data_IF_123080653964
#
_entry.id   IF_123080653964
#
_cell.length_a   1.000
_cell.length_b   1.000
_cell.length_c   1.000
_cell.angle_alpha   90.00
_cell.angle_beta   90.00
_cell.angle_gamma   90.00
#
_symmetry.space_group_name_H-M   'P 1'
#
loop_
_entity.id
_entity.type
_entity.pdbx_description
1 polymer ?
#
# COMPACT_ATOMS: atom_id res chain seq x y z
N UNK A 1 5.09 21.85 -12.58
CA UNK A 1 5.74 21.49 -11.80
C UNK A 1 5.46 19.96 -11.89
N UNK A 2 6.02 19.57 -12.56
CA UNK A 2 6.21 17.77 -12.56
C UNK A 2 6.88 17.16 -11.23
N UNK A 3 5.61 16.52 -10.28
CA UNK A 3 5.60 15.85 -8.98
C UNK A 3 6.69 14.40 -9.41
N UNK A 4 7.64 14.67 -9.18
CA UNK A 4 8.68 13.14 -9.16
C UNK A 4 8.15 12.48 -8.15
N UNK A 5 6.99 11.75 -8.79
CA UNK A 5 6.28 10.80 -8.08
C UNK A 5 7.43 9.28 -8.08
N UNK A 6 7.81 9.57 -7.02
CA UNK A 6 9.43 8.84 -6.40
C UNK A 6 8.35 7.34 -6.79
N UNK A 7 9.28 6.26 -7.56
CA UNK A 7 8.81 4.59 -8.05
C UNK A 7 8.39 4.30 -6.77
N UNK A 8 8.88 4.61 -5.25
CA UNK A 8 8.28 4.14 -4.12
C UNK A 8 7.26 3.72 -3.82
N UNK A 9 6.72 5.04 -4.23
CA UNK A 9 4.68 5.49 -3.80
C UNK A 9 3.86 4.73 -4.86
N UNK A 10 4.56 4.08 -6.04
CA UNK A 10 3.28 3.27 -6.75
C UNK A 10 3.23 2.00 -6.22
N UNK A 11 2.10 1.67 -6.30
CA UNK A 11 1.63 0.19 -5.63
C UNK A 11 2.56 -1.03 -6.68
N UNK A 12 3.68 -1.86 -5.90
CA UNK A 12 3.77 -3.01 -5.97
C UNK A 12 3.57 -3.85 -7.24
N UNK A 13 2.18 -3.84 -7.10
CA UNK A 13 0.82 -4.80 -7.82
C UNK A 13 0.68 -4.57 -9.48
N UNK A 14 -0.05 -3.49 -9.15
CA UNK A 14 -0.60 -3.08 -10.96
C UNK A 14 0.44 -2.09 -11.25
N UNK A 15 1.36 -1.91 -10.41
CA UNK A 15 2.55 -0.20 -10.79
C UNK A 15 1.26 0.91 -10.88
N UNK A 16 0.44 0.79 -11.24
CA UNK A 16 -0.38 1.96 -10.83
C UNK A 16 -1.25 2.22 -10.20
N UNK A 17 -1.34 3.58 -9.33
CA UNK A 17 -2.29 4.45 -7.74
C UNK A 17 -1.44 4.03 -7.09
N UNK A 18 -1.42 5.42 -6.28
CA UNK A 18 -0.69 5.16 -4.68
C UNK A 18 -0.55 4.62 -3.51
N UNK A 19 -0.05 4.24 -2.46
CA UNK A 19 -0.26 3.62 -1.70
C UNK A 19 -1.10 4.69 -0.60
N UNK A 20 -1.87 4.06 0.09
CA UNK A 20 -2.75 4.73 0.82
C UNK A 20 -2.92 3.80 2.12
N UNK A 21 -2.20 4.41 3.26
CA UNK A 21 -2.51 4.25 4.70
C UNK A 21 -4.19 3.97 5.38
N UNK A 22 -4.32 2.89 5.97
CA UNK A 22 -5.27 3.12 6.56
C UNK A 22 -4.95 3.83 7.90
N UNK A 23 -5.70 4.54 8.38
CA UNK A 23 -5.71 4.99 9.70
C UNK A 23 -6.31 3.67 10.59
N UNK A 24 -6.85 3.40 10.60
CA UNK A 24 -8.10 2.36 11.50
C UNK A 24 -7.40 1.01 11.65
N UNK A 25 -6.79 0.30 10.49
CA UNK A 25 -5.47 -0.43 11.04
C UNK A 25 -4.69 -0.25 10.96
N UNK A 26 -3.93 0.56 10.42
CA UNK A 26 -2.74 0.73 10.41
C UNK A 26 -1.62 0.18 8.92
N UNK A 27 -2.89 -0.14 8.30
CA UNK A 27 -2.37 -1.20 6.90
C UNK A 27 -2.08 -0.20 5.88
N UNK A 28 -1.04 -0.52 5.13
CA UNK A 28 -0.97 0.26 3.57
C UNK A 28 -1.36 -0.77 2.37
N UNK A 29 -2.35 -0.23 1.95
CA UNK A 29 -3.10 -0.51 0.55
C UNK A 29 -3.14 0.25 -0.74
N UNK A 30 -2.92 -0.71 -1.99
CA UNK A 30 -3.47 0.64 -3.07
C UNK A 30 -4.98 0.94 -3.36
N UNK A 31 -4.66 2.09 -3.47
CA UNK A 31 -6.56 2.65 -3.78
C UNK A 31 -6.76 2.72 -5.26
N UNK A 32 -5.92 2.31 -6.03
CA UNK A 32 -6.39 1.44 -7.46
C UNK A 32 -6.79 0.05 -7.69
N UNK A 33 -6.25 -0.71 -6.89
CA UNK A 33 -6.46 -2.20 -7.03
C UNK A 33 -6.79 -2.78 -5.92
N UNK A 34 -6.89 -2.36 -4.91
CA UNK A 34 -6.94 -3.03 -3.45
C UNK A 34 -5.82 -3.80 -2.75
N UNK A 35 -4.54 -3.41 -3.51
CA UNK A 35 -3.40 -4.22 -3.15
C UNK A 35 -2.91 -4.12 -1.53
N UNK A 36 -3.15 -4.76 -0.70
CA UNK A 36 -2.80 -4.67 0.82
C UNK A 36 -0.69 -4.83 0.90
N UNK A 37 -0.01 -3.96 1.30
CA UNK A 37 1.50 -4.48 1.12
C UNK A 37 1.82 -4.38 3.02
N UNK A 38 0.68 -4.08 3.62
CA UNK A 38 1.33 -4.52 5.10
C UNK A 38 0.44 -5.73 5.25
N UNK A 39 0.36 -6.92 4.77
CA UNK A 39 -0.18 -8.01 5.62
C UNK A 39 0.20 -7.82 7.19
N UNK A 40 -0.51 -7.57 7.82
CA UNK A 40 -0.56 -7.43 9.60
C UNK A 40 0.17 -9.24 9.51
N UNK A 41 1.59 -9.62 10.00
CA UNK A 41 2.06 -10.55 10.07
C UNK A 41 0.96 -11.11 11.26
N UNK A 42 0.29 -11.88 10.82
CA UNK A 42 -0.91 -13.00 11.49
C UNK A 42 0.21 -13.21 12.54
N UNK A 43 -0.42 -12.69 13.46
CA UNK A 43 0.19 -13.52 14.96
C UNK A 43 -0.69 -14.61 15.00
N UNK A 44 -0.48 -16.07 14.28
CA UNK A 44 -0.73 -17.31 14.12
C UNK A 44 -0.34 -17.59 15.42
N UNK A 45 -0.60 -17.56 16.22
CA UNK A 45 -0.39 -18.10 17.87
C UNK A 45 -1.37 -19.16 17.59
N UNK A 46 -0.73 -19.66 18.93
CA UNK A 46 0.62 -21.50 18.62
C UNK A 46 0.50 -22.73 18.20
#
# INVERSE_FOLDING_TARGET
>A
MVKNVNPKDRCPRCGQGTLVTDATTGENFCGKCGFVITDKVDESGP
#
